data_IF_179037888200
#
_entry.id   IF_179037888200
#
_cell.length_a   1.000
_cell.length_b   1.000
_cell.length_c   1.000
_cell.angle_alpha   90.00
_cell.angle_beta   90.00
_cell.angle_gamma   90.00
#
_symmetry.space_group_name_H-M   'P 1'
#
loop_
_entity.id
_entity.type
_entity.pdbx_description
1 polymer ?
#
# COMPACT_ATOMS: atom_id res chain seq x y z
N UNK A 1 19.75 -3.06 -5.58
CA UNK A 1 20.62 -3.17 -3.93
C UNK A 1 21.76 -2.93 -3.46
N UNK A 2 22.19 -4.29 -4.52
CA UNK A 2 23.51 -4.64 -4.73
C UNK A 2 24.74 -3.22 -4.77
N UNK A 3 24.36 -2.22 -5.98
CA UNK A 3 25.07 -1.06 -5.52
C UNK A 3 24.69 -0.33 -4.55
N UNK A 4 23.93 -0.24 -3.85
CA UNK A 4 23.87 0.54 -2.76
C UNK A 4 24.76 -0.13 -1.60
N UNK A 5 24.92 -1.25 -1.70
CA UNK A 5 25.64 -1.77 -0.29
C UNK A 5 27.12 -1.29 -0.59
N UNK A 6 27.76 -0.91 -1.97
CA UNK A 6 29.38 -0.31 -2.15
C UNK A 6 29.12 1.32 -2.08
N UNK A 7 27.74 2.02 -1.98
CA UNK A 7 28.25 3.37 -1.51
C UNK A 7 28.08 3.83 -0.05
N UNK A 8 28.27 2.60 0.72
CA UNK A 8 28.35 3.36 2.28
C UNK A 8 29.31 3.80 2.93
N UNK A 9 29.70 4.92 3.29
CA UNK A 9 30.72 5.47 3.75
C UNK A 9 32.14 4.68 4.50
N UNK A 10 31.00 3.31 4.80
CA UNK A 10 32.64 2.50 5.70
C UNK A 10 32.79 1.39 4.96
N UNK A 11 32.24 1.08 3.64
CA UNK A 11 32.47 0.15 2.29
C UNK A 11 33.34 0.63 1.77
N UNK A 12 32.71 1.88 1.20
CA UNK A 12 34.22 2.99 0.11
C UNK A 12 35.52 3.25 0.84
N UNK A 13 35.43 3.26 2.34
CA UNK A 13 36.38 3.14 2.73
C UNK A 13 37.55 1.98 2.91
N UNK A 14 37.24 0.86 2.94
CA UNK A 14 37.45 -0.77 3.31
C UNK A 14 37.68 -0.67 1.54
N UNK A 15 37.35 -0.35 0.61
CA UNK A 15 37.26 -0.20 -1.11
C UNK A 15 38.52 0.16 -1.53
N UNK A 16 39.24 1.41 -1.05
CA UNK A 16 40.16 2.23 -0.94
C UNK A 16 41.23 1.63 -0.14
N UNK A 17 40.65 1.25 1.03
CA UNK A 17 41.86 0.32 1.75
C UNK A 17 42.35 -0.84 1.07
N UNK A 18 41.87 -1.63 -0.04
CA UNK A 18 42.08 -3.11 -0.07
C UNK A 18 42.85 -2.35 -1.79
N UNK A 19 42.17 -1.19 -2.26
CA UNK A 19 43.32 -1.16 -3.58
C UNK A 19 44.37 -0.09 -3.47
N UNK A 20 44.70 0.31 -2.34
CA UNK A 20 45.59 0.94 -1.41
C UNK A 20 46.76 -0.55 -1.25
N UNK A 21 46.31 -1.58 -1.13
CA UNK A 21 47.05 -2.65 -0.31
C UNK A 21 47.63 -3.19 -2.00
N UNK A 22 46.39 -2.92 -3.08
CA UNK A 22 47.31 -3.63 -4.22
C UNK A 22 48.08 -2.72 -4.79
N UNK A 23 47.94 -1.58 -4.71
CA UNK A 23 49.07 -0.51 -5.48
C UNK A 23 50.37 -0.73 -4.72
N UNK A 24 50.55 -0.89 -3.72
CA UNK A 24 51.81 -1.46 -2.84
C UNK A 24 51.69 -3.18 -3.02
N UNK A 25 51.43 -3.60 -4.10
CA UNK A 25 51.65 -4.63 -4.24
C UNK A 25 52.20 -5.75 -2.99
N UNK A 26 51.50 -5.64 -1.56
CA UNK A 26 50.74 -6.27 -0.63
C UNK A 26 50.06 -7.40 -0.70
N UNK A 27 50.26 -8.30 -2.01
CA UNK A 27 49.45 -9.66 -2.15
C UNK A 27 48.74 -10.09 -0.73
N UNK A 28 49.30 -10.31 0.48
CA UNK A 28 48.84 -11.07 2.06
C UNK A 28 47.80 -10.19 2.04
N UNK A 29 47.99 -9.08 2.51
CA UNK A 29 46.93 -8.14 3.19
C UNK A 29 45.99 -7.80 2.14
N UNK A 30 45.63 -7.71 0.96
CA UNK A 30 45.38 -7.48 -0.54
C UNK A 30 43.96 -8.77 -0.06
N UNK A 31 44.82 -10.17 0.23
CA UNK A 31 43.89 -11.20 -0.01
C UNK A 31 43.18 -11.23 1.17
N UNK A 32 43.28 -10.74 2.66
CA UNK A 32 42.67 -11.16 3.63
C UNK A 32 41.73 -9.69 3.25
N UNK A 33 41.56 -8.99 2.53
CA UNK A 33 40.81 -7.74 2.66
C UNK A 33 39.80 -8.51 1.36
N UNK A 34 40.26 -8.67 0.98
CA UNK A 34 39.31 -9.27 -0.27
C UNK A 34 38.42 -10.60 -0.38
N UNK A 35 39.20 -11.29 1.05
CA UNK A 35 37.48 -11.95 1.42
C UNK A 35 37.23 -11.59 2.54
N UNK A 36 37.38 -10.50 3.73
CA UNK A 36 36.71 -10.04 4.15
C UNK A 36 35.68 -9.20 3.47
N UNK A 37 35.41 -8.49 2.43
CA UNK A 37 34.83 -7.85 1.93
C UNK A 37 33.92 -9.10 0.78
N UNK A 38 34.11 -10.49 0.41
CA UNK A 38 33.78 -10.92 -0.15
C UNK A 38 32.58 -11.71 1.06
N UNK A 39 32.59 -11.87 2.17
CA UNK A 39 31.94 -12.78 3.31
C UNK A 39 31.15 -11.73 3.74
N UNK A 40 31.62 -10.43 4.06
CA UNK A 40 30.63 -9.32 4.16
C UNK A 40 29.34 -9.26 3.46
N UNK A 41 29.75 -9.32 1.94
CA UNK A 41 28.98 -9.04 0.97
C UNK A 41 27.80 -9.87 1.14
N UNK A 42 28.48 -11.23 1.05
CA UNK A 42 27.43 -12.25 0.91
C UNK A 42 26.67 -12.71 1.95
N UNK A 43 27.11 -12.12 3.30
CA UNK A 43 26.40 -12.14 4.68
C UNK A 43 25.14 -11.31 4.10
N UNK A 44 25.65 -9.88 4.37
CA UNK A 44 24.81 -8.65 3.75
C UNK A 44 23.48 -9.09 3.15
N UNK A 45 23.79 -9.76 1.59
CA UNK A 45 23.28 -9.95 0.82
C UNK A 45 21.96 -11.17 1.53
N UNK A 46 22.27 -12.18 2.19
CA UNK A 46 21.72 -13.29 2.84
C UNK A 46 20.69 -12.48 3.77
N UNK A 47 21.30 -11.29 4.77
CA UNK A 47 20.72 -10.85 5.54
C UNK A 47 19.37 -10.13 5.03
N UNK A 48 19.52 -8.86 4.11
CA UNK A 48 19.18 -8.65 3.18
C UNK A 48 17.46 -9.28 2.58
N UNK A 49 17.70 -10.56 2.21
CA UNK A 49 16.83 -11.31 1.64
C UNK A 49 15.56 -11.62 2.51
N UNK A 50 16.57 -12.23 4.17
CA UNK A 50 15.83 -12.71 5.02
C UNK A 50 15.03 -11.83 5.44
N UNK A 51 15.39 -10.20 6.08
CA UNK A 51 14.84 -9.31 6.41
C UNK A 51 13.56 -8.92 5.47
N UNK A 52 13.64 -8.85 4.32
CA UNK A 52 12.67 -8.39 3.29
C UNK A 52 11.08 -9.77 2.79
N UNK A 53 11.85 -10.83 3.28
CA UNK A 53 10.87 -11.75 3.17
C UNK A 53 10.03 -12.02 4.45
N UNK A 54 10.51 -11.88 5.64
CA UNK A 54 9.39 -11.71 6.63
C UNK A 54 8.93 -10.09 6.42
N UNK A 55 9.19 -9.17 6.35
CA UNK A 55 8.24 -7.98 6.11
C UNK A 55 7.14 -7.99 5.25
N UNK A 56 8.09 -9.33 4.04
CA UNK A 56 6.50 -9.30 2.83
C UNK A 56 5.44 -10.60 3.16
N UNK A 57 5.85 -11.07 4.56
CA UNK A 57 5.17 -12.15 4.72
C UNK A 57 4.20 -11.19 6.08
N UNK A 58 4.68 -10.62 6.94
CA UNK A 58 3.94 -9.86 7.39
C UNK A 58 2.45 -8.95 6.76
N UNK A 59 3.14 -8.45 5.83
CA UNK A 59 1.78 -7.63 4.51
C UNK A 59 1.71 -8.78 4.18
N UNK A 60 1.62 -9.74 3.65
CA UNK A 60 0.79 -11.07 2.93
C UNK A 60 -0.32 -11.61 4.11
N UNK A 61 -0.07 -11.68 5.05
CA UNK A 61 -0.77 -11.42 6.60
C UNK A 61 -1.84 -11.17 6.28
N UNK A 62 -1.64 -9.38 6.49
CA UNK A 62 -2.76 -8.23 6.96
C UNK A 62 -3.46 -8.29 5.15
N UNK A 63 -3.24 -9.10 4.24
CA UNK A 63 -3.79 -8.91 3.07
C UNK A 63 -5.54 -9.19 3.36
N UNK A 64 -6.19 -8.63 3.16
CA UNK A 64 -7.66 -7.92 3.69
C UNK A 64 -8.52 -8.31 1.95
N UNK A 65 -9.30 -9.83 2.17
CA UNK A 65 -9.53 -10.22 0.99
C UNK A 65 -11.47 -9.83 0.89
N UNK A 66 -12.11 -9.55 -0.03
CA UNK A 66 -13.23 -8.94 -0.12
C UNK A 66 -14.07 -9.62 -1.36
N UNK A 67 -15.36 -10.16 -1.10
CA UNK A 67 -16.28 -10.97 -2.21
C UNK A 67 -16.14 -9.67 -3.15
N UNK A 68 -15.56 -9.54 -4.78
CA UNK A 68 -15.91 -8.99 -5.63
C UNK A 68 -16.55 -9.76 -7.20
N UNK A 69 -17.80 -9.21 -7.47
CA UNK A 69 -18.28 -10.06 -8.63
C UNK A 69 -17.89 -8.87 -9.86
N UNK A 70 -17.24 -10.15 -10.48
CA UNK A 70 -16.69 -9.55 -11.42
C UNK A 70 -17.30 -10.86 -12.99
N UNK A 71 -17.55 -10.71 -14.50
CA UNK A 71 -17.74 -11.22 -15.09
C UNK A 71 -19.35 -11.91 -14.42
N UNK A 72 -20.35 -11.64 -13.76
CA UNK A 72 -21.45 -12.32 -12.89
C UNK A 72 -20.88 -13.39 -12.02
N UNK A 73 -19.48 -13.82 -11.96
CA UNK A 73 -19.20 -14.62 -10.43
C UNK A 73 -18.89 -13.61 -9.61
N UNK A 74 -18.76 -14.22 -8.22
CA UNK A 74 -18.43 -13.58 -7.38
C UNK A 74 -17.05 -14.41 -6.83
N UNK A 75 -15.85 -13.59 -7.10
CA UNK A 75 -14.77 -14.07 -6.13
C UNK A 75 -14.15 -13.37 -5.15
N UNK A 76 -13.00 -14.42 -4.30
CA UNK A 76 -12.74 -13.18 -3.53
C UNK A 76 -11.37 -13.11 -3.47
N UNK A 77 -11.39 -11.81 -4.10
CA UNK A 77 -9.60 -10.78 -4.19
C UNK A 77 -9.42 -10.57 -2.90
N UNK A 78 -7.95 -10.34 -3.24
CA UNK A 78 -7.48 -9.13 -2.38
C UNK A 78 -7.80 -7.65 -2.11
N UNK A 79 -8.04 -7.27 -1.93
CA UNK A 79 -8.55 -5.50 -1.68
C UNK A 79 -7.83 -4.89 -2.66
N UNK A 80 -6.44 -4.75 -2.37
CA UNK A 80 -5.49 -4.42 -3.50
C UNK A 80 -5.50 -4.15 -4.74
N UNK A 81 -6.18 -4.73 -5.31
CA UNK A 81 -6.69 -5.78 -7.00
C UNK A 81 -8.27 -4.94 -7.27
N UNK A 82 -8.58 -4.61 -6.46
CA UNK A 82 -9.93 -3.83 -6.71
C UNK A 82 -9.53 -2.58 -7.44
N UNK A 83 -10.36 -2.36 -8.67
CA UNK A 83 -10.67 -1.53 -9.68
C UNK A 83 -11.88 -1.10 -9.96
N UNK A 84 -11.80 -0.05 -10.58
CA UNK A 84 -12.96 0.92 -10.66
C UNK A 84 -14.03 -0.07 -11.66
N UNK A 85 -15.08 0.09 -11.36
CA UNK A 85 -16.02 -0.69 -12.07
C UNK A 85 -16.21 -2.13 -11.78
N UNK A 86 -15.74 -2.49 -10.84
CA UNK A 86 -15.71 -3.78 -9.78
C UNK A 86 -17.10 -3.77 -8.67
N UNK A 87 -18.03 -4.50 -8.75
CA UNK A 87 -19.34 -4.33 -7.48
C UNK A 87 -18.37 -5.22 -6.16
N UNK A 88 -18.66 -4.62 -5.44
CA UNK A 88 -18.16 -4.86 -4.04
C UNK A 88 -19.34 -5.71 -3.01
N UNK A 89 -19.07 -6.74 -2.13
CA UNK A 89 -20.46 -7.10 -1.38
C UNK A 89 -19.69 -6.76 -0.20
N UNK A 90 -20.48 -6.19 0.44
CA UNK A 90 -19.89 -5.24 2.29
C UNK A 90 -20.84 -5.45 3.39
N UNK A 91 -20.18 -5.64 4.52
CA UNK A 91 -21.34 -6.35 5.04
C UNK A 91 -20.75 -5.54 6.41
N UNK A 92 -21.93 -5.18 7.08
CA UNK A 92 -21.64 -5.01 8.48
C UNK A 92 -20.46 -4.80 9.25
N UNK A 93 -19.46 -4.27 9.63
CA UNK A 93 -17.75 -4.35 10.01
C UNK A 93 -16.83 -4.31 8.84
N UNK A 94 -17.38 -4.43 7.82
CA UNK A 94 -16.39 -3.78 6.69
C UNK A 94 -15.78 -2.47 6.38
N UNK A 95 -14.42 -2.83 6.01
CA UNK A 95 -14.19 -1.15 6.22
C UNK A 95 -14.44 -1.59 4.22
N UNK A 96 -14.52 0.08 3.72
CA UNK A 96 -14.74 0.69 2.81
C UNK A 96 -13.54 0.43 2.00
N UNK A 97 -13.14 -0.39 0.93
CA UNK A 97 -11.69 -0.26 0.29
C UNK A 97 -11.57 0.80 -0.26
N UNK A 98 -12.23 1.40 -0.96
CA UNK A 98 -12.53 2.18 -2.50
C UNK A 98 -13.72 2.89 -2.43
N UNK A 99 -13.40 4.07 -3.20
CA UNK A 99 -14.67 5.39 -3.19
C UNK A 99 -15.98 4.50 -4.08
N UNK A 100 -16.94 4.03 -3.75
CA UNK A 100 -17.88 3.50 -4.47
C UNK A 100 -19.50 4.25 -3.93
N UNK A 101 -20.21 3.88 -5.13
CA UNK A 101 -21.73 4.33 -4.99
C UNK A 101 -22.91 3.06 -4.53
N UNK A 102 -23.36 2.79 -3.70
CA UNK A 102 -24.50 2.00 -3.71
C UNK A 102 -25.31 1.38 -4.77
N UNK A 103 -24.85 0.12 -5.16
CA UNK A 103 -26.28 -0.36 -6.47
C UNK A 103 -27.07 -0.96 -5.52
N UNK A 104 -27.38 -2.24 -4.91
CA UNK A 104 -28.61 -3.00 -4.25
C UNK A 104 -28.47 -3.08 -2.73
N UNK A 105 -29.18 -3.61 -2.04
CA UNK A 105 -29.26 -4.22 -0.99
C UNK A 105 -29.95 -3.56 0.24
N UNK A 106 -29.38 -3.60 1.76
CA UNK A 106 -30.24 -2.76 2.67
C UNK A 106 -29.74 -1.96 2.79
N UNK A 107 -30.71 -1.22 3.18
CA UNK A 107 -29.96 0.65 3.96
C UNK A 107 -28.79 0.06 5.27
N UNK A 108 -27.85 0.70 4.78
CA UNK A 108 -26.64 0.72 5.19
C UNK A 108 -26.22 2.06 5.81
N UNK A 109 -25.58 1.92 7.12
CA UNK A 109 -25.18 2.91 7.53
C UNK A 109 -23.44 3.10 7.59
N UNK A 110 -22.86 4.43 7.70
CA UNK A 110 -21.65 4.28 7.71
C UNK A 110 -21.06 4.94 8.30
N UNK A 111 -19.48 4.77 8.69
CA UNK A 111 -19.04 5.74 9.69
C UNK A 111 -17.69 6.11 9.07
N UNK A 112 -17.76 7.63 8.88
CA UNK A 112 -17.17 8.49 8.03
C UNK A 112 -16.03 8.98 9.18
N UNK A 113 -15.91 8.88 10.46
CA UNK A 113 -14.64 9.15 11.33
C UNK A 113 -13.34 9.66 10.65
N UNK A 114 -12.69 8.41 10.39
CA UNK A 114 -11.85 8.07 9.84
C UNK A 114 -11.06 9.48 8.54
N UNK A 115 -12.60 9.98 7.80
CA UNK A 115 -12.21 10.99 6.75
C UNK A 115 -13.03 12.62 7.46
N UNK A 116 -13.63 12.91 8.53
CA UNK A 116 -14.22 13.74 8.81
C UNK A 116 -13.85 14.00 10.11
N UNK A 117 -13.47 13.40 10.72
CA UNK A 117 -13.26 13.45 12.44
C UNK A 117 -14.59 13.27 13.31
N UNK A 118 -15.88 13.55 12.85
CA UNK A 118 -17.32 13.02 13.14
C UNK A 118 -17.19 11.36 13.50
N UNK A 119 -18.17 10.76 14.56
CA UNK A 119 -18.22 9.80 14.80
C UNK A 119 -19.57 9.58 14.92
N UNK A 120 -20.40 10.04 14.28
CA UNK A 120 -21.77 9.72 13.46
C UNK A 120 -21.95 9.14 12.55
N UNK A 121 -22.70 8.32 12.65
CA UNK A 121 -23.13 7.01 11.67
C UNK A 121 -23.66 8.07 10.58
N UNK A 122 -23.51 7.84 9.14
CA UNK A 122 -24.11 8.53 8.35
C UNK A 122 -25.29 7.19 7.82
N UNK A 123 -26.39 7.25 6.74
CA UNK A 123 -27.46 6.43 6.12
C UNK A 123 -26.61 6.63 4.76
N UNK A 124 -26.57 5.82 4.31
CA UNK A 124 -26.36 5.34 2.75
C UNK A 124 -27.65 4.41 1.97
N UNK A 125 -28.10 4.53 1.14
CA UNK A 125 -28.20 6.01 0.34
C UNK A 125 -29.05 6.69 1.34
N UNK A 126 -28.59 7.81 0.95
CA UNK A 126 -29.39 9.44 1.67
C UNK A 126 -30.39 9.97 0.12
N UNK A 127 -31.48 9.23 0.52
CA UNK A 127 -32.70 10.17 -0.75
C UNK A 127 -31.87 10.42 -2.33
N UNK A 128 -31.98 9.28 -3.06
CA UNK A 128 -31.59 9.40 -4.46
C UNK A 128 -33.17 10.71 -5.14
N UNK A 129 -33.10 12.00 -5.07
CA UNK A 129 -34.02 12.52 -6.08
C UNK A 129 -33.64 12.15 -7.59
N UNK A 130 -34.68 11.69 -8.07
CA UNK A 130 -35.47 11.42 -9.48
C UNK A 130 -34.45 10.30 -9.60
N UNK A 131 -34.34 9.25 -9.08
CA UNK A 131 -34.92 7.86 -10.15
C UNK A 131 -33.52 7.50 -11.12
N UNK A 132 -32.24 7.91 -10.64
CA UNK A 132 -31.32 7.68 -11.44
C UNK A 132 -29.80 6.81 -10.46
N UNK A 133 -29.62 5.67 -11.40
CA UNK A 133 -28.69 4.91 -10.68
C UNK A 133 -27.33 6.12 -10.87
N UNK A 134 -26.51 5.44 -9.59
CA UNK A 134 -25.48 6.27 -8.76
C UNK A 134 -26.00 7.64 -8.33
N UNK A 135 -27.25 8.55 -7.72
CA UNK A 135 -27.32 9.49 -7.61
C UNK A 135 -27.51 9.64 -5.98
N UNK A 136 -27.01 8.48 -5.02
CA UNK A 136 -27.39 8.08 -3.81
C UNK A 136 -25.93 8.83 -3.71
N UNK A 137 -25.71 9.05 -2.14
CA UNK A 137 -24.21 9.20 -1.26
C UNK A 137 -23.37 8.08 -1.79
N UNK A 138 -22.43 9.03 -2.18
CA UNK A 138 -21.25 7.78 -2.08
C UNK A 138 -20.90 7.49 -0.56
N UNK A 139 -20.41 6.18 -0.98
CA UNK A 139 -19.44 5.18 0.62
C UNK A 139 -17.69 5.99 -0.28
N UNK A 140 -17.04 6.66 0.69
CA UNK A 140 -15.82 7.11 0.82
C UNK A 140 -15.20 5.45 1.40
N UNK A 141 -13.57 5.36 0.71
CA UNK A 141 -12.06 4.63 1.38
C UNK A 141 -11.72 5.09 2.92
N UNK A 142 -11.60 4.14 3.46
CA UNK A 142 -11.57 4.17 4.88
C UNK A 142 -12.77 4.55 5.62
N UNK A 143 -14.02 4.17 5.25
CA UNK A 143 -15.60 4.44 6.27
C UNK A 143 -15.78 3.16 6.69
N UNK A 144 -16.47 2.75 7.93
CA UNK A 144 -16.81 1.37 8.19
C UNK A 144 -17.95 1.03 7.87
N UNK A 145 -19.11 0.37 7.23
CA UNK A 145 -19.71 0.14 7.57
C UNK A 145 -20.72 -0.54 8.79
N UNK A 146 -21.19 0.19 9.34
CA UNK A 146 -21.47 -0.09 10.67
C UNK A 146 -23.20 -0.88 10.57
N UNK A 147 -24.04 -0.76 9.73
CA UNK A 147 -25.45 -1.17 9.39
C UNK A 147 -25.18 -1.58 8.59
N UNK A 148 -26.00 -2.83 8.23
CA UNK A 148 -26.89 -2.93 6.80
C UNK A 148 -26.08 -4.30 6.00
N UNK A 149 -25.55 -4.61 4.79
CA UNK A 149 -25.62 -5.69 3.91
C UNK A 149 -26.00 -4.94 2.29
N UNK A 150 -24.90 -4.68 1.62
CA UNK A 150 -25.14 -4.13 -0.04
C UNK A 150 -24.05 -4.53 -0.59
N UNK A 151 -24.25 -4.29 -1.80
CA UNK A 151 -23.72 -4.04 -3.21
C UNK A 151 -23.42 -3.06 -3.43
N UNK A 152 -22.36 -2.81 -3.56
CA UNK A 152 -21.38 -1.70 -4.11
C UNK A 152 -20.75 -0.87 -5.35
N UNK A 153 -20.74 -0.25 -6.43
CA UNK A 153 -19.99 -0.34 -7.24
C UNK A 153 -19.04 0.88 -7.09
N UNK A 154 -17.87 0.29 -7.27
CA UNK A 154 -16.25 1.03 -7.38
C UNK A 154 -16.39 2.31 -8.51
N UNK A 155 -15.82 3.10 -7.94
CA UNK A 155 -15.84 4.34 -8.83
C UNK A 155 -14.53 4.89 -9.31
N UNK A 156 -13.39 5.22 -7.74
CA UNK A 156 -12.51 5.35 -7.68
C UNK A 156 -11.16 4.35 -6.76
N UNK A 157 -10.42 4.33 -7.24
CA UNK A 157 -9.36 3.54 -5.95
C UNK A 157 -8.12 4.07 -5.72
N UNK A 158 -7.48 3.68 -4.82
CA UNK A 158 -5.59 4.50 -4.86
C UNK A 158 -5.67 5.68 -4.44
N UNK A 159 -4.83 6.78 -5.53
CA UNK A 159 -4.96 8.29 -5.34
C UNK A 159 -5.91 9.13 -5.71
N UNK A 160 -6.92 8.20 -6.07
CA UNK A 160 -7.77 9.07 -6.92
C UNK A 160 -8.98 8.96 -5.57
N UNK A 161 -9.09 8.62 -4.94
CA UNK A 161 -10.12 8.76 -3.59
C UNK A 161 -9.92 9.87 -2.78
N UNK A 162 -10.80 9.88 -2.52
CA UNK A 162 -10.98 10.85 -1.31
C UNK A 162 -10.00 10.92 -0.31
N UNK A 163 -9.41 10.04 0.39
CA UNK A 163 -8.59 10.22 1.18
C UNK A 163 -7.31 10.36 0.81
N UNK A 164 -7.42 9.43 -0.68
CA UNK A 164 -6.10 9.37 -1.43
C UNK A 164 -5.72 11.19 -2.02
N UNK A 165 -6.83 11.98 -2.38
CA UNK A 165 -6.53 12.91 -3.28
C UNK A 165 -6.05 14.00 -1.77
N UNK A 166 -6.62 13.87 -0.15
CA UNK A 166 -6.22 14.59 0.61
C UNK A 166 -5.07 14.41 1.26
N UNK A 167 -4.65 13.08 1.01
CA UNK A 167 -2.76 12.68 1.31
C UNK A 167 -2.25 12.75 0.51
N UNK A 168 -2.25 13.25 -0.73
CA UNK A 168 -1.36 14.25 -1.74
C UNK A 168 -1.55 15.12 -1.49
N UNK A 169 -2.53 16.01 -1.40
CA UNK A 169 -2.47 17.67 -1.04
C UNK A 169 -2.16 17.80 -0.04
N UNK A 170 -1.75 17.33 1.26
CA UNK A 170 -0.58 17.58 2.21
C UNK A 170 0.53 16.77 2.03
N UNK A 171 0.95 16.02 1.04
CA UNK A 171 2.54 16.19 0.69
C UNK A 171 2.54 17.01 -0.15
N UNK A 172 1.86 17.44 -1.19
CA UNK A 172 2.33 18.58 -1.66
C UNK A 172 2.37 19.76 -1.23
N UNK A 173 1.94 19.96 0.10
CA UNK A 173 1.38 20.94 0.68
C UNK A 173 3.18 21.16 1.55
N UNK A 174 3.07 19.88 2.00
CA UNK A 174 4.44 19.44 3.09
C UNK A 174 5.77 20.01 2.41
N UNK A 175 5.92 20.12 0.91
CA UNK A 175 7.14 20.55 0.89
C UNK A 175 8.10 19.99 0.79
N UNK A 176 7.76 18.44 0.79
CA UNK A 176 8.64 17.05 0.77
C UNK A 176 9.25 17.14 -0.57
N UNK A 177 9.82 17.57 -1.04
CA UNK A 177 10.59 17.43 -2.65
C UNK A 177 11.77 15.80 -2.24
N UNK A 178 11.49 14.33 -1.47
CA UNK A 178 11.71 13.52 -1.95
C UNK A 178 12.08 12.92 -2.75
N UNK A 179 13.11 13.26 -3.42
CA UNK A 179 13.63 12.42 -4.46
C UNK A 179 13.95 11.16 -4.20
N UNK A 180 12.86 10.70 -4.84
CA UNK A 180 13.15 8.76 -5.03
C UNK A 180 11.56 8.62 -5.60
N UNK A 181 12.20 8.97 -7.08
CA UNK A 181 11.64 7.95 -8.38
C UNK A 181 12.12 8.51 -9.60
N UNK A 182 13.69 8.38 -9.86
CA UNK A 182 13.62 7.86 -11.09
C UNK A 182 13.89 6.54 -11.41
#
# INVERSE_FOLDING_TARGET
MFLKQFTGPMQIMIECAALLCFLIHNWPDFTIIMVLLLTNGTLGFFEEKTAQASVDALKAGLEKKMPVKRNGKFDSIPVVQVVPGDILFMRGGDIVPADCYWLEGDPCQVDEAALTGESLPVKVPRKDDHGKQFSGRQMWSGSILKVGECQAVVSHTGVNTMIGEAAKAIQDASGKDDGFVR
#
